data_IF_048293600760
#
_entry.id   IF_048293600760
#
_cell.length_a   1.000
_cell.length_b   1.000
_cell.length_c   1.000
_cell.angle_alpha   90.00
_cell.angle_beta   90.00
_cell.angle_gamma   90.00
#
_symmetry.space_group_name_H-M   'P 1'
#
loop_
_entity.id
_entity.type
_entity.pdbx_description
1 polymer ?
#
# COMPACT_ATOMS: atom_id res chain seq x y z
N UNK A 1 -10.11 38.24 72.79
CA UNK A 1 -11.66 37.71 73.58
C UNK A 1 -11.93 36.06 72.99
N UNK A 2 -11.42 35.14 73.75
CA UNK A 2 -11.61 34.90 74.71
C UNK A 2 -12.30 33.93 74.35
N UNK A 3 -11.75 32.71 74.74
CA UNK A 3 -12.14 31.72 76.28
C UNK A 3 -13.22 30.42 75.32
N UNK A 4 -12.77 29.33 75.55
CA UNK A 4 -12.14 28.57 76.65
C UNK A 4 -12.85 26.97 76.45
N UNK A 5 -12.19 26.08 76.56
CA UNK A 5 -11.64 25.41 77.71
C UNK A 5 -12.97 24.45 77.86
N UNK A 6 -12.59 23.32 78.01
CA UNK A 6 -11.95 22.34 79.59
C UNK A 6 -13.04 20.47 79.22
N UNK A 7 -12.48 19.77 78.98
CA UNK A 7 -11.83 18.95 79.99
C UNK A 7 -13.01 17.64 81.02
N UNK A 8 -12.76 16.25 80.88
CA UNK A 8 -13.05 15.50 82.34
C UNK A 8 -13.15 14.00 81.70
N UNK A 9 -11.89 13.33 81.11
CA UNK A 9 -11.24 12.10 82.22
C UNK A 9 -12.41 11.34 82.63
N UNK A 10 -12.43 10.05 82.59
CA UNK A 10 -11.97 9.03 83.43
C UNK A 10 -12.37 7.91 83.37
N UNK A 11 -11.44 6.74 83.15
CA UNK A 11 -11.10 5.79 83.49
C UNK A 11 -11.81 4.39 83.59
N UNK A 12 -11.69 3.64 83.41
CA UNK A 12 -11.88 2.04 84.13
C UNK A 12 -11.49 1.37 83.09
N UNK A 13 -10.72 0.22 83.76
CA UNK A 13 -9.99 -1.42 83.49
C UNK A 13 -11.08 -2.23 83.28
N UNK A 14 -10.72 -3.11 82.39
CA UNK A 14 -10.71 -4.58 83.17
C UNK A 14 -10.78 -5.63 81.95
N UNK A 15 -9.72 -5.94 81.34
CA UNK A 15 -9.69 -7.94 81.31
C UNK A 15 -9.20 -8.39 79.93
N UNK A 16 -8.64 -9.02 79.50
CA UNK A 16 -7.79 -9.74 78.73
C UNK A 16 -8.64 -10.99 77.89
N UNK A 17 -8.77 -11.31 76.77
CA UNK A 17 -9.01 -12.37 76.45
C UNK A 17 -8.15 -12.52 75.02
N UNK A 18 -7.40 -13.48 74.81
CA UNK A 18 -6.78 -13.77 73.74
C UNK A 18 -7.23 -14.55 72.71
N UNK A 19 -7.61 -14.39 71.54
CA UNK A 19 -8.37 -15.08 70.24
C UNK A 19 -7.13 -14.87 69.32
N UNK A 20 -6.65 -15.79 69.19
CA UNK A 20 -6.07 -16.12 67.79
C UNK A 20 -6.80 -16.34 67.10
N UNK A 21 -6.94 -15.68 66.02
CA UNK A 21 -7.54 -15.57 64.50
C UNK A 21 -6.15 -15.95 63.61
N UNK A 22 -7.26 -17.12 62.75
CA UNK A 22 -6.01 -17.36 61.53
C UNK A 22 -6.32 -16.86 60.34
N UNK A 23 -4.82 -16.37 59.72
CA UNK A 23 -4.06 -15.83 58.75
C UNK A 23 -4.94 -16.44 57.52
N UNK A 24 -5.88 -16.02 57.09
CA UNK A 24 -6.39 -16.40 55.84
C UNK A 24 -5.46 -15.34 54.51
N UNK A 25 -4.72 -16.27 53.77
CA UNK A 25 -3.87 -16.19 52.97
C UNK A 25 -5.29 -15.64 51.95
N UNK A 26 -5.77 -14.79 51.48
CA UNK A 26 -6.04 -14.04 50.35
C UNK A 26 -5.07 -14.41 48.83
N UNK A 27 -5.51 -15.79 48.36
CA UNK A 27 -4.50 -15.86 47.27
C UNK A 27 -5.79 -14.80 46.20
N UNK A 28 -5.32 -13.85 45.94
CA UNK A 28 -4.90 -12.79 44.70
C UNK A 28 -4.92 -13.11 43.72
N UNK A 29 -5.94 -14.10 42.52
CA UNK A 29 -5.96 -14.24 41.00
C UNK A 29 -6.18 -13.26 40.69
N UNK A 30 -4.90 -12.41 40.04
CA UNK A 30 -4.84 -11.65 38.96
C UNK A 30 -5.02 -12.32 37.53
N UNK A 31 -6.59 -12.33 37.29
CA UNK A 31 -7.13 -12.68 36.25
C UNK A 31 -6.02 -11.49 35.12
N UNK A 32 -5.09 -11.92 33.96
CA UNK A 32 -4.99 -11.39 33.50
C UNK A 32 -6.04 -11.24 32.40
N UNK A 33 -6.14 -9.95 31.46
CA UNK A 33 -7.84 -10.06 30.55
C UNK A 33 -6.50 -10.58 29.60
N UNK A 34 -6.74 -11.85 28.71
CA UNK A 34 -6.69 -12.32 27.81
C UNK A 34 -7.44 -11.58 26.69
N UNK A 35 -6.38 -10.46 25.92
CA UNK A 35 -7.11 -9.68 24.80
C UNK A 35 -6.84 -10.93 23.37
N UNK A 36 -8.29 -11.43 23.48
CA UNK A 36 -8.04 -12.41 22.12
C UNK A 36 -7.95 -11.02 21.18
N UNK A 37 -7.02 -10.52 20.33
CA UNK A 37 -7.46 -10.29 18.87
C UNK A 37 -8.29 -10.88 18.58
N UNK A 38 -9.67 -10.98 18.30
CA UNK A 38 -10.72 -11.31 17.47
C UNK A 38 -9.84 -11.06 16.31
N UNK A 39 -9.16 -11.87 15.38
CA UNK A 39 -9.02 -11.77 13.98
C UNK A 39 -10.69 -11.33 13.45
N UNK A 40 -10.85 -10.09 13.23
CA UNK A 40 -11.68 -9.62 12.02
C UNK A 40 -11.91 -10.44 10.98
N UNK A 41 -12.83 -11.36 10.98
CA UNK A 41 -13.44 -12.38 9.72
C UNK A 41 -12.71 -11.24 8.11
N UNK A 42 -11.51 -11.30 7.47
CA UNK A 42 -11.30 -10.34 6.58
C UNK A 42 -12.78 -10.72 5.61
N UNK A 43 -14.01 -10.05 5.32
CA UNK A 43 -14.84 -10.42 4.72
C UNK A 43 -14.44 -10.28 3.42
N UNK A 44 -14.90 -11.17 2.47
CA UNK A 44 -14.51 -11.08 0.98
C UNK A 44 -14.78 -9.44 0.38
N UNK A 45 -14.57 -8.80 0.29
CA UNK A 45 -13.88 -6.99 -0.50
C UNK A 45 -15.19 -7.30 -1.79
N UNK A 46 -15.90 -6.35 -2.02
CA UNK A 46 -16.21 -6.06 -3.08
C UNK A 46 -16.14 -5.22 -4.40
N UNK A 47 -15.71 -5.99 -5.24
CA UNK A 47 -15.10 -5.62 -6.80
C UNK A 47 -15.58 -5.05 -8.10
N UNK A 48 -15.75 -4.21 -8.44
CA UNK A 48 -16.26 -4.43 -9.85
C UNK A 48 -15.58 -4.19 -11.02
N UNK A 49 -15.28 -4.87 -12.47
CA UNK A 49 -14.39 -4.30 -13.61
C UNK A 49 -14.58 -2.95 -13.63
N UNK A 50 -13.77 -2.27 -14.13
CA UNK A 50 -14.04 -0.64 -14.09
C UNK A 50 -14.64 0.39 -15.51
N UNK A 51 -14.43 -0.66 -16.34
CA UNK A 51 -15.11 -0.61 -17.72
C UNK A 51 -16.25 -1.43 -17.96
N UNK A 52 -17.28 -0.70 -19.27
CA UNK A 52 -18.44 -1.68 -19.76
C UNK A 52 -17.68 -2.91 -20.45
N UNK A 53 -16.36 -2.72 -20.79
CA UNK A 53 -16.18 -4.25 -21.62
C UNK A 53 -16.11 -5.44 -20.75
N UNK A 54 -16.85 -6.31 -21.22
CA UNK A 54 -17.13 -7.68 -19.85
C UNK A 54 -16.11 -8.39 -20.58
N UNK A 55 -15.75 -8.43 -21.10
CA UNK A 55 -14.70 -9.59 -21.71
C UNK A 55 -13.99 -10.77 -20.54
N UNK A 56 -13.19 -9.71 -19.99
CA UNK A 56 -12.65 -10.03 -18.78
C UNK A 56 -13.69 -10.81 -17.94
N UNK A 57 -15.08 -10.31 -17.78
CA UNK A 57 -15.94 -11.10 -16.83
C UNK A 57 -16.83 -12.35 -17.64
N UNK A 58 -16.58 -12.40 -19.07
CA UNK A 58 -17.07 -13.66 -19.36
C UNK A 58 -16.04 -14.83 -19.87
N UNK A 59 -14.70 -14.44 -19.47
CA UNK A 59 -13.19 -14.84 -19.84
C UNK A 59 -13.30 -15.18 -20.61
N UNK A 60 -13.12 -14.39 -21.77
CA UNK A 60 -12.35 -14.24 -22.73
C UNK A 60 -10.71 -13.94 -22.88
N UNK A 61 -10.15 -14.43 -24.13
CA UNK A 61 -8.84 -14.02 -23.96
C UNK A 61 -8.32 -12.84 -23.71
N UNK A 62 -7.08 -12.52 -23.10
CA UNK A 62 -6.41 -10.87 -22.70
C UNK A 62 -6.33 -10.22 -23.66
N UNK A 63 -6.34 -10.76 -25.05
CA UNK A 63 -6.80 -9.74 -26.29
C UNK A 63 -7.90 -9.00 -26.61
N UNK A 64 -9.23 -9.78 -26.05
CA UNK A 64 -10.22 -9.45 -25.79
C UNK A 64 -10.97 -7.82 -25.26
N UNK A 65 -9.72 -7.21 -23.95
CA UNK A 65 -10.19 -6.57 -22.78
C UNK A 65 -8.55 -5.98 -23.00
N UNK A 66 -7.65 -6.30 -22.88
CA UNK A 66 -6.49 -5.89 -22.98
C UNK A 66 -5.90 -4.68 -24.07
N UNK A 67 -5.58 -3.45 -23.74
CA UNK A 67 -4.76 -2.84 -25.22
C UNK A 67 -3.37 -3.13 -25.61
N UNK A 68 -3.00 -3.56 -26.62
CA UNK A 68 -1.67 -3.77 -26.71
C UNK A 68 -0.98 -2.06 -26.73
N UNK A 69 0.26 -1.82 -26.65
CA UNK A 69 0.94 -0.75 -27.40
C UNK A 69 0.94 -0.81 -28.96
N UNK A 70 1.79 -0.30 -29.44
CA UNK A 70 2.22 -0.36 -30.89
C UNK A 70 2.94 -1.29 -31.89
N UNK A 71 3.29 -2.18 -30.87
CA UNK A 71 4.23 -3.49 -31.14
C UNK A 71 2.20 -4.17 -31.14
N UNK A 72 1.51 -4.31 -30.80
CA UNK A 72 0.13 -5.08 -31.29
C UNK A 72 -0.11 -6.65 -30.37
N UNK A 73 1.40 -6.69 -29.22
CA UNK A 73 1.05 -7.73 -28.85
C UNK A 73 -0.06 -7.30 -27.26
N UNK A 74 -0.87 -7.83 -27.04
CA UNK A 74 -1.56 -7.42 -25.57
C UNK A 74 -0.95 -7.90 -24.65
N UNK A 75 -0.06 -8.57 -24.28
CA UNK A 75 0.83 -8.50 -23.09
C UNK A 75 1.48 -6.96 -22.78
N UNK A 76 1.75 -6.07 -23.94
CA UNK A 76 2.51 -5.43 -23.64
C UNK A 76 1.30 -4.54 -22.80
N UNK A 77 0.68 -4.24 -22.81
CA UNK A 77 -0.69 -3.52 -22.03
C UNK A 77 -0.86 -3.83 -20.69
N UNK A 78 -0.24 -5.58 -20.24
CA UNK A 78 -0.38 -5.64 -19.09
C UNK A 78 0.17 -5.01 -17.77
N UNK A 79 0.57 -5.63 -16.57
CA UNK A 79 0.71 -5.15 -15.93
C UNK A 79 2.90 -6.06 -15.82
N UNK A 80 3.82 -4.70 -15.26
CA UNK A 80 5.05 -5.42 -15.11
C UNK A 80 6.02 -5.12 -16.18
N UNK A 81 7.17 -6.08 -16.22
CA UNK A 81 8.22 -5.78 -17.74
C UNK A 81 7.47 -6.35 -18.78
N UNK A 82 6.88 -5.89 -19.41
CA UNK A 82 5.74 -5.96 -20.53
C UNK A 82 6.42 -5.49 -21.76
N UNK A 83 7.33 -4.15 -21.62
CA UNK A 83 7.10 -3.11 -22.82
C UNK A 83 9.00 -3.22 -23.13
N UNK A 84 8.94 -3.04 -24.29
CA UNK A 84 10.32 -2.57 -24.58
C UNK A 84 11.40 -3.95 -24.06
N UNK A 85 11.11 -4.98 -24.34
CA UNK A 85 11.81 -6.10 -24.23
C UNK A 85 12.00 -6.80 -22.91
N UNK A 86 10.84 -6.19 -21.94
CA UNK A 86 11.01 -6.56 -20.98
C UNK A 86 12.04 -5.31 -19.74
N UNK A 87 12.27 -4.51 -20.27
CA UNK A 87 13.13 -3.64 -19.88
C UNK A 87 12.53 -2.54 -18.95
N UNK A 88 10.79 -2.14 -20.04
CA UNK A 88 10.26 -0.94 -19.34
C UNK A 88 9.44 -1.54 -18.54
N UNK A 89 8.96 -0.85 -17.25
CA UNK A 89 8.01 -1.64 -16.08
C UNK A 89 7.07 -0.36 -16.49
N UNK A 90 5.16 -1.48 -16.50
CA UNK A 90 4.10 -1.03 -16.25
C UNK A 90 3.84 -1.13 -15.20
N UNK A 91 2.71 0.16 -14.57
CA UNK A 91 2.87 0.21 -13.11
C UNK A 91 1.15 -0.51 -13.11
N UNK A 92 0.34 -0.15 -14.11
CA UNK A 92 -1.27 -0.55 -14.34
C UNK A 92 -1.49 -1.54 -15.11
N UNK A 93 -2.13 -1.69 -15.93
CA UNK A 93 -3.22 -2.52 -16.60
C UNK A 93 -3.90 -1.41 -18.18
N UNK A 94 -3.55 -1.93 -19.01
CA UNK A 94 -4.47 -0.93 -20.50
C UNK A 94 -6.13 -1.62 -20.76
N UNK A 95 -6.61 -1.18 -20.41
CA UNK A 95 -8.39 -2.21 -20.59
C UNK A 95 -9.05 -1.18 -21.80
N UNK A 96 -8.84 -1.87 -22.99
CA UNK A 96 -9.18 -1.95 -24.03
C UNK A 96 -10.74 -1.20 -24.43
N UNK A 97 -11.11 -0.01 -25.17
CA UNK A 97 -12.49 0.07 -24.96
C UNK A 97 -13.33 0.08 -26.22
N UNK A 98 -14.56 -0.65 -25.06
CA UNK A 98 -15.57 -1.17 -25.99
C UNK A 98 -16.59 -0.79 -26.64
N UNK A 99 -16.98 0.98 -26.48
CA UNK A 99 -17.52 1.39 -26.55
C UNK A 99 -17.29 2.88 -27.46
N UNK A 100 -17.36 3.03 -28.89
CA UNK A 100 -16.79 4.10 -30.01
C UNK A 100 -17.69 4.80 -30.44
N UNK A 101 -17.80 5.88 -30.67
CA UNK A 101 -18.91 6.75 -31.44
C UNK A 101 -18.55 6.69 -32.70
N UNK A 102 -19.30 7.67 -33.72
CA UNK A 102 -18.92 7.24 -35.31
C UNK A 102 -17.75 7.95 -35.49
N UNK A 103 -17.08 8.79 -34.89
CA UNK A 103 -15.51 9.44 -35.49
C UNK A 103 -14.45 8.68 -34.67
N UNK A 104 -15.05 7.22 -34.00
CA UNK A 104 -13.92 6.31 -33.34
C UNK A 104 -13.61 6.84 -31.96
N UNK A 105 -13.98 8.25 -31.80
CA UNK A 105 -13.64 8.57 -29.75
C UNK A 105 -14.74 7.09 -29.01
N UNK A 106 -13.59 6.93 -27.66
CA UNK A 106 -14.32 6.15 -26.54
C UNK A 106 -15.48 6.45 -26.30
N UNK A 107 -16.30 5.89 -26.20
CA UNK A 107 -17.60 6.02 -24.91
C UNK A 107 -17.57 5.37 -23.48
N UNK A 108 -17.10 4.81 -23.64
CA UNK A 108 -16.45 3.57 -22.10
C UNK A 108 -17.00 4.90 -21.13
N UNK A 109 -17.91 4.75 -20.33
CA UNK A 109 -18.34 4.90 -18.66
C UNK A 109 -17.22 3.79 -17.92
N UNK A 110 -16.70 5.22 -16.84
CA UNK A 110 -15.37 4.22 -16.06
C UNK A 110 -15.78 4.38 -14.73
N UNK A 111 -16.11 3.17 -14.02
CA UNK A 111 -16.35 3.51 -12.63
C UNK A 111 -15.29 3.01 -11.80
N UNK A 112 -16.20 3.35 -10.40
CA UNK A 112 -15.22 2.97 -9.51
C UNK A 112 -15.07 1.75 -8.83
N UNK A 113 -14.00 1.13 -9.14
CA UNK A 113 -13.86 -0.37 -8.97
C UNK A 113 -14.50 -1.02 -7.17
N UNK A 114 -14.15 -0.03 -6.40
CA UNK A 114 -14.42 -0.14 -5.20
C UNK A 114 -15.13 1.06 -4.48
N UNK A 115 -15.91 0.64 -3.58
CA UNK A 115 -16.47 2.11 -2.68
C UNK A 115 -15.35 3.08 -2.01
N UNK A 116 -14.86 4.39 -2.45
CA UNK A 116 -13.96 4.59 -1.71
C UNK A 116 -14.08 6.55 -1.29
N UNK A 117 -13.00 7.34 -1.35
CA UNK A 117 -12.94 8.80 -1.41
C UNK A 117 -11.83 8.82 -2.35
N UNK A 118 -12.15 9.88 -3.43
CA UNK A 118 -11.41 10.81 -4.48
C UNK A 118 -10.29 11.20 -3.22
N UNK A 119 -9.31 11.22 -3.79
CA UNK A 119 -8.21 12.02 -3.01
C UNK A 119 -7.36 13.10 -4.30
N UNK A 120 -7.58 12.48 -5.06
CA UNK A 120 -7.11 13.59 -6.86
C UNK A 120 -7.51 13.81 -7.59
N UNK A 121 -7.85 14.70 -8.55
CA UNK A 121 -7.94 14.51 -9.62
C UNK A 121 -7.48 15.49 -10.87
N UNK A 122 -6.45 15.10 -11.65
CA UNK A 122 -6.00 15.83 -12.52
C UNK A 122 -7.08 16.06 -14.06
N UNK A 123 -7.27 17.26 -14.17
CA UNK A 123 -8.17 17.97 -15.10
C UNK A 123 -7.76 18.07 -16.44
N UNK A 124 -6.22 18.28 -16.32
CA UNK A 124 -5.16 18.53 -17.64
C UNK A 124 -5.08 17.14 -18.39
N UNK A 125 -4.30 17.56 -19.63
CA UNK A 125 -3.46 16.62 -20.17
C UNK A 125 -2.38 16.55 -20.37
N UNK A 126 -1.65 17.00 -19.05
CA UNK A 126 -0.41 16.62 -19.29
C UNK A 126 0.32 15.98 -18.08
N UNK A 127 1.61 15.37 -18.29
CA UNK A 127 2.57 14.37 -17.69
C UNK A 127 1.78 12.65 -18.32
N UNK A 128 2.75 11.98 -18.23
CA UNK A 128 2.32 10.40 -18.87
C UNK A 128 0.53 9.88 -18.47
N UNK A 129 -0.03 10.17 -17.41
CA UNK A 129 -1.00 9.49 -17.42
C UNK A 129 -2.52 10.48 -17.62
N UNK A 130 -2.06 11.93 -18.06
CA UNK A 130 -2.77 12.97 -19.03
C UNK A 130 -4.11 13.45 -17.52
N UNK A 131 -5.45 13.27 -17.90
CA UNK A 131 -6.28 13.20 -16.75
C UNK A 131 -6.46 11.99 -16.73
N UNK A 132 -6.74 12.06 -14.79
CA UNK A 132 -6.60 10.76 -13.94
C UNK A 132 -7.59 11.17 -12.45
N UNK A 133 -7.86 10.21 -12.71
CA UNK A 133 -8.51 10.37 -10.86
C UNK A 133 -7.86 9.30 -9.91
N UNK A 134 -7.59 9.54 -9.03
CA UNK A 134 -7.34 8.78 -7.72
C UNK A 134 -8.02 8.26 -6.95
N UNK A 135 -8.69 7.28 -6.53
CA UNK A 135 -9.25 6.74 -5.22
C UNK A 135 -8.51 6.22 -4.12
N UNK A 136 -8.78 6.69 -2.95
CA UNK A 136 -8.24 6.09 -1.82
C UNK A 136 -9.64 5.25 -1.33
N UNK A 137 -9.19 3.65 -0.19
CA UNK A 137 -10.22 2.83 -0.27
C UNK A 137 -9.90 2.54 1.30
N UNK A 138 -10.23 3.41 1.83
CA UNK A 138 -9.81 3.22 3.71
C UNK A 138 -10.74 1.83 4.39
N UNK A 139 -11.61 0.99 3.91
CA UNK A 139 -12.45 0.52 4.65
C UNK A 139 -11.64 -1.04 3.71
N UNK A 140 -10.54 -1.18 2.85
CA UNK A 140 -9.93 -2.11 2.59
C UNK A 140 -8.64 -2.18 3.24
N UNK A 141 -8.40 -3.38 4.22
CA UNK A 141 -6.80 -3.73 4.68
C UNK A 141 -6.02 -4.69 3.79
N UNK A 142 -4.66 -4.31 3.70
CA UNK A 142 -4.31 -3.14 3.83
C UNK A 142 -5.14 -1.63 3.11
N UNK A 143 -5.11 -0.67 3.29
CA UNK A 143 -5.91 0.47 2.45
C UNK A 143 -4.89 0.42 0.82
N UNK A 144 -5.68 0.45 0.21
CA UNK A 144 -5.28 0.87 -1.50
C UNK A 144 -5.99 1.95 -2.10
N UNK A 145 -5.28 2.48 -3.08
CA UNK A 145 -5.57 3.27 -4.12
C UNK A 145 -6.12 2.48 -5.52
N UNK A 146 -6.75 3.10 -6.07
CA UNK A 146 -7.21 2.71 -7.37
C UNK A 146 -7.28 4.01 -8.70
N UNK A 147 -6.26 4.02 -9.24
CA UNK A 147 -6.28 5.35 -10.55
C UNK A 147 -6.94 4.65 -11.32
N UNK A 148 -7.06 5.92 -12.01
CA UNK A 148 -7.68 5.66 -13.23
C UNK A 148 -7.43 6.74 -14.61
N UNK A 149 -6.46 6.44 -15.59
CA UNK A 149 -5.91 7.20 -16.16
C UNK A 149 -6.09 7.35 -17.59
N UNK A 150 -5.90 8.60 -18.22
CA UNK A 150 -5.88 8.30 -19.73
C UNK A 150 -7.52 9.44 -20.23
N UNK A 151 -8.24 9.64 -19.18
CA UNK A 151 -9.85 10.09 -19.42
C UNK A 151 -9.72 11.39 -20.06
N UNK A 152 -11.03 11.21 -21.01
CA UNK A 152 -11.68 12.61 -21.86
C UNK A 152 -11.89 13.27 -21.16
N UNK A 153 -12.61 12.83 -19.75
CA UNK A 153 -13.42 13.94 -19.07
C UNK A 153 -13.49 13.34 -17.66
N UNK A 154 -13.75 13.83 -16.70
CA UNK A 154 -13.73 13.42 -15.64
C UNK A 154 -15.76 13.69 -14.87
N UNK A 155 -16.72 13.34 -14.35
CA UNK A 155 -18.26 13.31 -14.33
C UNK A 155 -17.97 14.74 -13.37
N UNK A 156 -19.01 15.50 -13.53
CA UNK A 156 -19.76 15.78 -12.53
C UNK A 156 -19.95 15.83 -10.98
N UNK A 157 -19.62 16.52 -10.20
CA UNK A 157 -19.41 16.22 -8.56
C UNK A 157 -18.61 15.19 -8.29
N UNK A 158 -17.69 14.69 -8.95
CA UNK A 158 -16.42 13.85 -9.11
C UNK A 158 -14.98 14.58 -8.93
N UNK A 159 -14.72 15.24 -7.59
CA UNK A 159 -13.86 15.87 -7.19
C UNK A 159 -13.17 15.41 -5.60
N UNK A 160 -11.97 15.96 -5.44
CA UNK A 160 -11.11 15.69 -3.84
C UNK A 160 -12.15 15.60 -3.03
N UNK A 161 -12.10 14.79 -1.84
CA UNK A 161 -13.37 14.41 -0.87
C UNK A 161 -14.60 13.95 -1.50
N UNK A 162 -14.93 13.90 -2.76
CA UNK A 162 -16.16 12.71 -2.97
C UNK A 162 -15.85 11.30 -2.58
N UNK A 163 -17.20 11.40 -1.40
CA UNK A 163 -17.33 9.31 -1.58
C UNK A 163 -18.01 8.93 -3.01
N UNK A 164 -17.42 7.98 -3.64
CA UNK A 164 -17.96 7.28 -4.37
C UNK A 164 -18.51 5.34 -4.03
N UNK A 165 -19.24 5.17 -4.66
CA UNK A 165 -20.33 3.77 -4.66
C UNK A 165 -19.14 2.90 -5.55
N UNK A 166 -19.59 1.66 -4.96
CA UNK A 166 -18.89 0.62 -5.55
C UNK A 166 -20.07 0.67 -7.32
N UNK A 167 -18.92 0.59 -8.06
CA UNK A 167 -19.54 0.80 -9.57
C UNK A 167 -20.06 2.08 -10.22
N UNK A 168 -19.80 2.86 -9.45
CA UNK A 168 -20.74 4.16 -9.91
C UNK A 168 -19.80 4.91 -10.66
N UNK A 169 -20.01 5.34 -11.48
CA UNK A 169 -19.52 5.85 -12.93
C UNK A 169 -18.63 7.81 -12.47
N UNK A 170 -17.71 7.60 -12.68
CA UNK A 170 -16.61 8.89 -12.21
C UNK A 170 -16.29 9.40 -13.08
N UNK A 171 -16.05 9.29 -14.65
CA UNK A 171 -15.31 9.64 -15.61
C UNK A 171 -15.58 8.62 -17.24
N UNK A 172 -14.71 9.39 -18.40
CA UNK A 172 -15.13 9.12 -19.69
C UNK A 172 -14.10 8.71 -20.04
N UNK A 173 -13.66 7.43 -20.54
CA UNK A 173 -12.30 6.80 -21.10
C UNK A 173 -12.19 7.74 -22.52
N UNK A 174 -10.80 7.89 -22.71
CA UNK A 174 -10.44 8.55 -23.19
C UNK A 174 -8.69 8.43 -24.12
N UNK A 175 -7.69 9.01 -24.38
CA UNK A 175 -6.82 9.10 -24.90
C UNK A 175 -5.78 10.40 -24.48
N UNK A 176 -5.92 10.73 -22.96
CA UNK A 176 -5.05 12.11 -22.96
C UNK A 176 -3.96 11.61 -22.24
N UNK A 177 -2.86 12.31 -22.75
CA UNK A 177 -1.23 12.33 -22.39
C UNK A 177 -0.44 13.61 -23.18
N UNK A 178 0.62 13.43 -22.39
CA UNK A 178 1.49 14.66 -23.38
C UNK A 178 2.36 14.31 -24.36
N UNK A 179 2.18 12.85 -24.46
CA UNK A 179 3.31 11.84 -25.21
C UNK A 179 2.04 11.61 -26.55
N UNK A 180 1.15 11.81 -26.86
CA UNK A 180 -0.28 10.96 -27.03
C UNK A 180 -0.16 9.79 -27.36
N UNK A 181 -1.20 9.58 -27.24
CA UNK A 181 -2.07 8.43 -27.83
C UNK A 181 -2.84 8.62 -28.79
N UNK A 182 -2.83 7.69 -29.74
CA UNK A 182 -3.67 7.58 -30.80
C UNK A 182 -5.30 7.03 -30.63
N UNK A 183 -6.10 7.70 -31.31
CA UNK A 183 -7.60 7.44 -30.75
C UNK A 183 -7.91 6.14 -30.95
N UNK A 184 -7.10 5.32 -31.73
CA UNK A 184 -7.42 4.00 -32.05
C UNK A 184 -6.71 3.29 -30.94
N UNK A 185 -6.11 3.34 -29.90
CA UNK A 185 -5.55 3.28 -28.66
C UNK A 185 -6.09 3.56 -27.84
N UNK A 186 -6.68 4.32 -27.64
CA UNK A 186 -7.61 4.76 -26.53
C UNK A 186 -7.90 3.49 -25.45
N UNK A 187 -7.88 4.06 -24.30
CA UNK A 187 -7.62 2.60 -22.95
C UNK A 187 -8.10 3.59 -22.06
N UNK A 188 -8.14 2.77 -21.15
CA UNK A 188 -8.23 2.81 -19.43
C UNK A 188 -6.99 2.64 -19.09
N UNK A 189 -5.96 2.91 -18.64
CA UNK A 189 -4.66 2.88 -18.13
C UNK A 189 -5.00 2.68 -16.18
N UNK A 190 -5.39 1.82 -15.54
CA UNK A 190 -5.87 1.13 -14.10
C UNK A 190 -4.93 0.52 -13.12
N UNK A 191 -4.45 1.26 -12.37
CA UNK A 191 -3.84 0.63 -11.19
C UNK A 191 -4.82 -0.16 -10.00
N UNK A 192 -3.85 -0.26 -8.97
CA UNK A 192 -4.37 -1.03 -7.61
C UNK A 192 -2.95 -0.80 -7.06
N UNK A 193 -2.90 -0.14 -5.84
CA UNK A 193 -1.83 -0.53 -5.34
C UNK A 193 -2.04 0.56 -3.90
N UNK A 194 -0.51 0.42 -3.03
CA UNK A 194 0.33 1.11 -2.14
C UNK A 194 0.53 2.45 -1.96
N UNK A 195 0.40 3.27 -1.37
CA UNK A 195 1.21 5.15 -1.09
C UNK A 195 2.28 4.36 -0.35
N UNK A 196 3.43 5.07 -0.86
CA UNK A 196 5.15 4.64 -0.21
C UNK A 196 4.83 5.70 0.99
N UNK A 197 4.63 7.04 0.78
CA UNK A 197 5.08 7.99 2.07
C UNK A 197 4.02 9.05 2.05
N UNK A 198 3.84 9.66 3.15
CA UNK A 198 3.55 11.10 3.02
C UNK A 198 3.69 12.20 3.32
N UNK A 199 5.67 11.81 3.23
CA UNK A 199 6.49 12.78 3.93
C UNK A 199 7.31 12.91 1.98
N UNK A 200 6.71 12.57 1.25
CA UNK A 200 6.67 12.43 -0.30
C UNK A 200 7.64 13.32 -0.76
N UNK A 201 6.84 14.78 -0.65
CA UNK A 201 7.65 15.65 -0.83
C UNK A 201 9.12 16.11 -0.37
N UNK A 202 9.16 16.24 0.54
CA UNK A 202 10.87 16.14 0.92
C UNK A 202 11.90 14.94 0.27
N UNK A 203 11.32 13.92 -0.23
CA UNK A 203 12.01 13.44 -0.97
C UNK A 203 11.82 13.77 -2.54
N UNK A 204 11.13 13.96 -2.99
CA UNK A 204 10.93 14.91 -4.53
C UNK A 204 12.14 16.29 -4.39
N UNK A 205 11.73 17.01 -3.99
CA UNK A 205 12.28 18.23 -3.40
C UNK A 205 14.40 17.93 -3.47
N UNK A 206 14.42 16.44 -2.71
CA UNK A 206 15.66 15.99 -2.75
C UNK A 206 16.62 15.49 -3.91
N UNK A 207 15.56 15.05 -4.73
CA UNK A 207 16.27 14.51 -6.24
C UNK A 207 16.74 16.06 -7.07
N UNK A 208 15.85 17.16 -7.33
CA UNK A 208 16.11 18.41 -7.76
C UNK A 208 15.56 17.86 -8.92
N UNK A 209 14.20 17.62 -9.62
CA UNK A 209 13.90 17.24 -10.62
C UNK A 209 13.83 18.53 -11.65
N UNK A 210 13.77 19.13 -11.46
CA UNK A 210 14.06 20.91 -11.91
C UNK A 210 12.31 21.50 -11.89
N UNK A 211 11.24 20.60 -11.92
CA UNK A 211 10.02 21.16 -11.88
C UNK A 211 9.32 21.29 -10.67
N UNK A 212 8.19 21.62 -9.86
CA UNK A 212 7.66 21.73 -9.25
C UNK A 212 6.80 20.11 -8.82
N UNK A 213 6.62 19.73 -7.53
CA UNK A 213 5.49 18.22 -7.21
C UNK A 213 4.14 19.12 -7.67
N UNK A 214 3.60 18.51 -8.90
CA UNK A 214 2.24 19.67 -9.06
C UNK A 214 1.50 18.45 -8.75
N UNK A 215 1.64 17.10 -8.24
CA UNK A 215 0.48 15.97 -7.77
C UNK A 215 0.72 16.15 -6.29
N UNK A 216 1.44 16.40 -5.98
CA UNK A 216 1.43 16.86 -4.18
C UNK A 216 1.29 14.75 -3.83
N UNK A 217 0.91 13.89 -3.36
CA UNK A 217 1.04 12.79 -2.71
C UNK A 217 0.92 11.38 -4.16
N UNK A 218 0.05 12.58 -4.63
CA UNK A 218 -0.53 11.06 -5.84
C UNK A 218 0.27 11.45 -7.11
N UNK A 219 1.68 11.73 -7.05
CA UNK A 219 2.51 11.47 -8.36
C UNK A 219 2.86 10.09 -8.70
N UNK A 220 3.01 9.91 -9.05
CA UNK A 220 3.59 8.28 -9.76
C UNK A 220 4.39 7.70 -9.04
N UNK A 221 5.83 8.65 -9.31
CA UNK A 221 6.89 8.42 -8.07
C UNK A 221 6.26 7.70 -6.41
N UNK A 222 5.35 8.01 -5.72
CA UNK A 222 4.65 7.72 -4.45
C UNK A 222 3.76 6.97 -4.52
N UNK A 223 3.32 6.20 -5.76
CA UNK A 223 2.70 5.12 -5.92
C UNK A 223 3.36 3.74 -6.39
N UNK A 224 2.91 2.58 -5.50
CA UNK A 224 3.38 1.36 -5.74
C UNK A 224 2.25 0.68 -6.21
N UNK A 225 1.84 0.52 -7.18
CA UNK A 225 0.64 -0.58 -7.90
C UNK A 225 1.30 -1.87 -7.84
N UNK A 226 0.42 -3.11 -8.14
CA UNK A 226 0.47 -4.24 -7.53
C UNK A 226 -0.12 -5.18 -9.23
N UNK A 227 0.19 -6.09 -9.82
CA UNK A 227 -0.48 -6.41 -10.71
C UNK A 227 -2.50 -6.73 -10.96
N UNK A 228 -3.27 -5.74 -11.14
CA UNK A 228 -4.51 -5.53 -10.87
C UNK A 228 -5.37 -7.00 -11.57
N UNK A 229 -4.75 -7.20 -12.78
CA UNK A 229 -5.33 -8.20 -13.59
C UNK A 229 -5.05 -10.08 -12.73
N UNK A 230 -3.80 -10.22 -12.41
CA UNK A 230 -3.64 -10.93 -11.10
C UNK A 230 -4.55 -11.11 -9.79
N UNK A 231 -4.53 -9.96 -9.49
CA UNK A 231 -5.47 -9.89 -7.95
C UNK A 231 -7.17 -10.08 -8.40
N UNK A 232 -7.86 -9.33 -10.07
CA UNK A 232 -9.00 -9.98 -10.98
C UNK A 232 -9.21 -11.16 -10.52
N UNK A 233 -7.98 -12.27 -11.38
CA UNK A 233 -8.02 -13.84 -11.67
C UNK A 233 -8.75 -14.31 -10.13
N UNK A 234 -7.67 -13.97 -9.28
CA UNK A 234 -7.50 -14.63 -7.94
C UNK A 234 -8.53 -14.48 -7.22
N UNK A 235 -9.07 -13.17 -7.02
CA UNK A 235 -10.31 -13.10 -6.37
C UNK A 235 -11.00 -13.43 -7.07
N UNK A 236 -12.11 -13.42 -8.38
CA UNK A 236 -12.51 -14.46 -9.04
C UNK A 236 -12.80 -15.59 -9.16
N UNK A 237 -11.55 -16.24 -9.17
CA UNK A 237 -10.81 -17.67 -8.81
C UNK A 237 -11.46 -18.10 -7.28
N UNK A 238 -11.81 -17.16 -6.02
CA UNK A 238 -11.91 -17.50 -4.80
C UNK A 238 -10.51 -17.69 -4.11
N UNK A 239 -9.43 -17.77 -4.88
CA UNK A 239 -7.79 -17.90 -3.93
C UNK A 239 -7.58 -16.50 -3.51
N UNK A 240 -8.32 -15.99 -3.12
CA UNK A 240 -7.86 -14.60 -2.43
C UNK A 240 -9.62 -13.93 -1.99
N UNK A 241 -9.83 -13.66 -0.43
CA UNK A 241 -11.51 -12.81 -0.53
C UNK A 241 -10.61 -11.39 -0.59
N UNK A 242 -9.34 -10.64 -0.18
CA UNK A 242 -9.21 -9.56 -0.30
C UNK A 242 -7.91 -9.45 -0.21
N UNK A 243 -7.46 -7.71 0.14
CA UNK A 243 -5.79 -7.48 -0.40
C UNK A 243 -4.88 -8.01 0.85
N UNK A 244 -5.31 -8.32 1.63
CA UNK A 244 -4.52 -8.82 3.15
C UNK A 244 -4.30 -10.00 2.78
N UNK A 245 -4.77 -11.19 2.03
CA UNK A 245 -4.33 -12.19 1.53
C UNK A 245 -3.66 -12.58 0.37
N UNK A 246 -4.32 -11.29 -0.80
CA UNK A 246 -3.25 -11.19 -2.16
C UNK A 246 -1.62 -10.83 -1.28
N UNK A 247 -1.06 -10.17 -0.53
CA UNK A 247 -0.40 -9.67 -0.14
C UNK A 247 0.38 -10.86 0.36
N UNK A 248 -0.45 -11.82 1.21
CA UNK A 248 0.14 -13.01 1.65
C UNK A 248 0.59 -14.13 0.91
N UNK A 249 0.05 -14.01 -0.08
CA UNK A 249 0.51 -14.82 -0.99
C UNK A 249 2.06 -14.26 -2.27
N UNK A 250 2.31 -12.88 -2.10
CA UNK A 250 3.59 -12.30 -2.83
C UNK A 250 4.97 -13.36 -2.00
N UNK A 251 5.59 -13.05 -3.11
CA UNK A 251 6.96 -13.92 -3.10
C UNK A 251 8.34 -12.78 -2.88
N UNK A 252 8.96 -13.09 -1.84
CA UNK A 252 10.47 -12.40 -1.51
C UNK A 252 10.91 -12.37 -3.04
N UNK A 253 11.30 -11.09 -3.75
CA UNK A 253 13.10 -11.26 -4.34
C UNK A 253 13.74 -10.56 -3.48
N UNK A 254 13.28 -10.12 -2.51
CA UNK A 254 14.80 -9.02 -1.94
C UNK A 254 14.33 -9.29 -0.23
N UNK A 255 14.97 -9.55 0.44
CA UNK A 255 14.89 -9.25 2.06
C UNK A 255 16.57 -8.12 2.61
N UNK A 256 15.60 -7.37 2.91
CA UNK A 256 16.73 -6.60 3.26
C UNK A 256 16.88 -6.11 4.95
N UNK A 257 18.13 -5.59 5.55
CA UNK A 257 17.51 -5.11 6.60
C UNK A 257 18.16 -3.74 6.82
N UNK A 258 17.42 -3.16 7.69
CA UNK A 258 17.93 -1.66 7.77
C UNK A 258 17.78 -1.02 9.27
N UNK A 259 19.00 -1.10 9.67
CA UNK A 259 19.39 -0.40 10.67
C UNK A 259 18.70 0.76 11.38
N UNK A 260 18.09 1.09 12.31
CA UNK A 260 17.19 2.60 12.35
C UNK A 260 16.34 2.67 13.36
N UNK A 261 16.00 3.93 14.46
CA UNK A 261 14.99 3.96 14.76
C UNK A 261 13.91 4.24 14.70
N UNK A 262 13.70 4.73 13.23
CA UNK A 262 12.40 5.37 12.60
C UNK A 262 11.30 4.22 12.25
N UNK A 263 10.48 4.51 12.85
CA UNK A 263 8.98 3.87 12.54
C UNK A 263 8.27 4.75 10.88
N UNK A 264 8.32 4.13 9.79
CA UNK A 264 8.16 4.88 8.75
C UNK A 264 6.44 5.24 8.86
N UNK A 265 6.26 6.24 8.33
CA UNK A 265 4.76 6.19 7.92
C UNK A 265 3.84 5.44 7.01
N UNK A 266 4.15 4.76 6.51
CA UNK A 266 4.23 3.25 5.31
C UNK A 266 3.70 2.57 6.33
N UNK A 267 4.31 1.58 7.24
CA UNK A 267 4.12 1.04 8.32
C UNK A 267 3.16 1.47 9.71
N UNK A 268 3.10 2.42 9.88
CA UNK A 268 1.89 3.25 10.74
C UNK A 268 0.47 3.14 9.97
N UNK A 269 0.08 3.29 8.70
CA UNK A 269 -0.70 3.10 7.91
C UNK A 269 -1.34 1.51 7.37
N UNK A 270 -0.23 0.53 7.27
CA UNK A 270 -0.63 -0.56 6.72
C UNK A 270 0.04 -1.38 8.04
N UNK A 271 -0.12 -1.35 9.55
CA UNK A 271 0.24 -2.29 9.93
C UNK A 271 -0.21 -3.91 10.25
N UNK A 272 -0.93 -4.41 9.12
CA UNK A 272 -1.54 -5.52 9.32
C UNK A 272 -0.28 -5.92 8.04
N UNK A 273 0.82 -5.55 7.77
CA UNK A 273 1.83 -5.73 7.34
C UNK A 273 3.39 -6.42 7.89
N UNK A 274 2.89 -6.25 9.66
CA UNK A 274 3.82 -5.96 10.45
C UNK A 274 3.83 -7.85 10.98
N UNK A 275 4.64 -8.28 10.65
CA UNK A 275 5.25 -9.97 10.93
C UNK A 275 5.27 -10.40 12.36
N UNK A 276 5.61 -9.34 13.07
CA UNK A 276 5.50 -9.15 14.46
C UNK A 276 5.53 -7.90 15.56
N UNK A 277 4.55 -7.94 16.51
CA UNK A 277 4.19 -6.75 17.20
C UNK A 277 6.12 -6.00 17.36
N UNK A 278 5.22 -4.17 17.84
CA UNK A 278 6.68 -3.70 17.41
C UNK A 278 7.03 -3.94 19.31
N UNK A 279 8.53 -3.72 19.38
CA UNK A 279 9.10 -4.39 20.86
C UNK A 279 8.84 -3.23 21.76
N UNK A 280 9.06 -2.96 22.93
CA UNK A 280 8.66 -2.71 24.09
C UNK A 280 9.35 -1.18 24.63
N UNK A 281 10.20 -1.39 23.74
CA UNK A 281 11.08 0.04 23.81
C UNK A 281 11.31 0.33 22.30
N UNK A 282 12.79 0.99 21.82
CA UNK A 282 12.75 1.48 20.77
C UNK A 282 13.02 0.67 19.56
N UNK A 283 12.52 0.89 18.55
CA UNK A 283 12.84 -0.19 17.51
C UNK A 283 14.68 0.05 16.95
N UNK A 284 15.36 -1.44 16.62
CA UNK A 284 16.35 -1.17 16.66
C UNK A 284 16.70 -1.08 15.14
N UNK A 285 15.73 -1.73 14.39
CA UNK A 285 15.87 -2.17 13.07
C UNK A 285 14.46 -2.53 12.33
N UNK A 286 14.70 -2.52 11.33
CA UNK A 286 13.63 -3.42 9.86
C UNK A 286 14.18 -4.82 9.08
N UNK A 287 13.74 -5.55 8.92
CA UNK A 287 13.88 -6.66 8.13
C UNK A 287 12.53 -6.74 7.36
N UNK A 288 13.19 -6.10 6.19
CA UNK A 288 11.73 -5.97 5.15
C UNK A 288 11.49 -7.02 3.81
N UNK A 289 10.67 -7.57 3.69
CA UNK A 289 10.62 -8.23 2.40
C UNK A 289 9.83 -7.34 1.20
N UNK A 290 10.28 -7.37 -0.04
CA UNK A 290 10.05 -6.79 -0.99
C UNK A 290 9.70 -7.43 -2.01
N UNK A 291 8.41 -7.53 -2.98
CA UNK A 291 8.71 -8.24 -3.73
C UNK A 291 9.28 -7.81 -5.52
N UNK A 292 9.32 -8.20 -6.53
CA UNK A 292 10.13 -7.72 -7.78
C UNK A 292 9.85 -6.80 -7.65
N UNK A 293 8.85 -5.92 -7.55
CA UNK A 293 8.55 -4.80 -7.75
C UNK A 293 9.02 -3.46 -7.20
N UNK A 294 9.62 -4.21 -5.62
CA UNK A 294 9.82 -2.95 -4.55
C UNK A 294 8.42 -3.29 -3.51
N UNK A 295 7.68 -3.49 -3.88
CA UNK A 295 6.40 -3.32 -2.41
C UNK A 295 6.80 -4.01 -1.26
N UNK A 296 6.80 -3.23 -0.17
CA UNK A 296 7.48 -3.75 0.92
C UNK A 296 6.46 -4.41 1.48
N UNK A 297 5.90 -5.64 1.72
CA UNK A 297 4.59 -6.22 1.44
C UNK A 297 4.21 -7.17 3.14
N UNK A 298 6.14 -7.40 4.04
CA UNK A 298 5.66 -7.72 5.36
C UNK A 298 7.17 -7.32 5.94
N UNK A 299 7.08 -6.76 7.09
CA UNK A 299 7.90 -6.41 8.01
C UNK A 299 8.28 -7.16 9.72
N UNK A 300 9.24 -7.28 9.84
CA UNK A 300 9.66 -7.39 10.83
C UNK A 300 10.56 -6.76 11.48
N UNK A 301 9.67 -6.13 12.96
CA UNK A 301 10.63 -4.90 13.23
C UNK A 301 11.92 -5.75 14.45
N UNK A 302 12.85 -5.25 14.46
CA UNK A 302 14.11 -5.98 15.09
C UNK A 302 14.43 -5.03 16.65
N UNK A 303 14.59 -5.54 18.02
CA UNK A 303 15.04 -4.87 18.86
C UNK A 303 16.38 -4.46 18.68
N UNK A 304 17.02 -3.25 20.02
CA UNK A 304 17.73 -2.65 19.79
C UNK A 304 19.42 -3.85 19.86
N UNK A 305 18.76 -5.16 20.82
CA UNK A 305 20.07 -5.87 20.53
C UNK A 305 20.28 -6.89 19.58
N UNK A 306 19.05 -7.09 18.44
CA UNK A 306 19.50 -7.79 17.20
C UNK A 306 20.38 -6.65 16.30
N UNK A 307 20.35 -5.55 16.62
CA UNK A 307 21.37 -4.87 15.71
C UNK A 307 22.41 -4.02 16.61
N UNK A 308 22.71 -4.78 17.18
CA UNK A 308 24.30 -3.93 18.39
C UNK A 308 25.60 -4.24 17.26
N UNK A 309 25.67 -3.35 17.28
CA UNK A 309 27.38 -3.48 16.47
C UNK A 309 27.31 -3.21 15.05
N UNK A 310 25.73 -2.94 14.41
CA UNK A 310 25.99 -2.09 13.37
C UNK A 310 25.50 -0.63 13.28
N UNK A 311 26.29 -0.34 12.29
CA UNK A 311 25.93 1.02 11.81
C UNK A 311 24.56 1.61 11.68
N UNK A 312 24.06 2.81 12.33
CA UNK A 312 22.75 3.17 11.77
C UNK A 312 22.59 3.72 10.45
N UNK A 313 21.31 3.77 10.01
CA UNK A 313 21.54 3.63 8.50
C UNK A 313 22.14 2.73 7.95
N UNK A 314 22.63 1.64 8.15
CA UNK A 314 23.28 0.70 7.25
C UNK A 314 22.26 -0.26 6.66
N UNK A 315 22.37 -0.30 5.65
CA UNK A 315 21.19 -1.45 5.08
C UNK A 315 22.05 -2.46 4.02
N UNK A 316 21.05 -4.09 4.36
CA UNK A 316 21.90 -5.34 4.19
C UNK A 316 21.32 -5.66 3.46
N UNK A 317 21.57 -6.66 2.27
CA UNK A 317 20.64 -7.72 1.41
C UNK A 317 20.78 -8.84 2.41
N UNK A 318 19.87 -9.33 3.01
CA UNK A 318 19.99 -10.70 3.44
C UNK A 318 19.76 -11.89 2.89
N UNK A 319 18.98 -11.84 1.49
CA UNK A 319 18.19 -12.46 0.54
C UNK A 319 18.27 -11.89 -0.46
N UNK A 320 18.36 -12.38 -2.00
CA UNK A 320 17.73 -11.92 -2.79
C UNK A 320 17.55 -13.79 -3.55
N UNK A 321 16.43 -13.76 -4.57
CA UNK A 321 16.07 -14.69 -5.50
C UNK A 321 17.02 -14.66 -6.89
N UNK A 322 17.68 -15.80 -6.57
CA UNK A 322 18.75 -15.24 -8.42
C UNK A 322 17.63 -15.47 -8.89
N UNK A 323 16.75 -16.66 -9.32
CA UNK A 323 16.14 -16.40 -10.62
C UNK A 323 14.90 -15.63 -10.56
N UNK A 324 14.64 -14.91 -9.56
CA UNK A 324 13.44 -13.90 -9.98
C UNK A 324 14.00 -12.82 -10.40
N UNK A 325 15.72 -12.18 -9.61
CA UNK A 325 16.24 -11.09 -9.99
C UNK A 325 16.51 -11.37 -11.62
N UNK A 326 16.61 -12.64 -12.29
CA UNK A 326 16.77 -12.67 -13.53
C UNK A 326 16.01 -12.70 -14.43
N UNK A 327 14.90 -12.68 -14.13
CA UNK A 327 13.65 -12.86 -15.16
C UNK A 327 13.42 -11.48 -14.89
N UNK A 328 13.34 -10.48 -13.62
CA UNK A 328 12.86 -9.35 -13.99
C UNK A 328 13.88 -7.99 -13.72
N UNK A 329 13.65 -7.52 -15.07
CA UNK A 329 14.76 -6.27 -15.48
C UNK A 329 14.23 -4.99 -15.81
N UNK A 330 12.81 -4.97 -15.75
CA UNK A 330 12.26 -3.41 -15.45
C UNK A 330 12.51 -2.46 -14.44
N UNK A 331 12.68 -3.92 -13.30
CA UNK A 331 13.19 -2.91 -11.49
C UNK A 331 14.25 -3.95 -11.28
N UNK A 332 14.96 -2.90 -10.84
CA UNK A 332 16.84 -2.80 -10.19
C UNK A 332 16.73 -3.29 -8.51
N UNK A 333 16.22 -4.08 -8.14
CA UNK A 333 15.94 -3.97 -6.68
C UNK A 333 17.30 -4.31 -5.99
N UNK A 334 17.99 -5.47 -6.78
CA UNK A 334 19.53 -5.19 -6.36
C UNK A 334 20.63 -5.72 -7.70
N UNK A 335 21.61 -5.00 -7.64
CA UNK A 335 22.66 -5.39 -8.49
C UNK A 335 23.63 -6.01 -7.69
N UNK A 336 24.50 -7.35 -8.71
CA UNK A 336 25.70 -8.17 -8.27
C UNK A 336 27.03 -7.19 -7.33
N UNK A 337 27.54 -7.55 -6.36
CA UNK A 337 28.40 -7.20 -5.77
C UNK A 337 28.86 -7.53 -4.75
N UNK A 338 30.47 -8.03 -5.04
CA UNK A 338 31.24 -8.59 -3.78
C UNK A 338 30.61 -10.32 -3.59
N UNK A 339 30.78 -10.91 -4.73
CA UNK A 339 30.22 -12.58 -4.35
C UNK A 339 28.40 -12.24 -4.08
N UNK A 340 27.99 -11.65 -3.47
CA UNK A 340 26.80 -11.36 -3.53
C UNK A 340 26.00 -10.03 -4.27
N UNK A 341 25.41 -9.63 -3.72
CA UNK A 341 24.48 -8.72 -3.65
C UNK A 341 24.65 -7.22 -2.94
N UNK A 342 24.09 -6.35 -3.38
CA UNK A 342 23.74 -4.87 -3.33
C UNK A 342 22.71 -4.21 -3.39
N UNK A 343 22.79 -2.76 -3.39
CA UNK A 343 20.94 -2.62 -3.45
C UNK A 343 21.47 -1.50 -4.57
N UNK A 344 20.03 -2.14 -5.66
CA UNK A 344 20.05 -1.73 -6.40
C UNK A 344 19.25 -0.21 -6.85
N UNK A 345 19.08 0.59 -7.85
CA UNK A 345 18.51 1.63 -7.75
C UNK A 345 17.01 1.99 -7.57
N UNK A 346 16.04 0.58 -7.91
CA UNK A 346 14.72 0.72 -7.71
C UNK A 346 14.62 0.92 -5.83
N UNK A 347 15.17 0.01 -5.23
CA UNK A 347 14.94 -0.43 -4.33
C UNK A 347 15.88 0.62 -3.28
N UNK A 348 16.57 1.51 -3.89
CA UNK A 348 17.43 2.27 -3.32
C UNK A 348 16.16 3.49 -2.95
N UNK A 349 16.13 4.04 -4.16
CA UNK A 349 14.60 4.91 -4.23
C UNK A 349 13.26 4.01 -3.04
N UNK A 350 12.83 3.59 -3.10
CA UNK A 350 12.01 2.93 -1.99
C UNK A 350 12.34 2.87 -0.91
N UNK A 351 13.56 3.01 -0.49
CA UNK A 351 14.07 3.20 0.70
C UNK A 351 14.50 4.56 1.26
N UNK A 352 14.77 5.20 0.35
CA UNK A 352 15.24 6.98 0.55
C UNK A 352 13.24 7.50 0.94
N UNK A 353 12.55 7.05 0.20
CA UNK A 353 11.03 7.44 0.29
C UNK A 353 10.67 7.04 1.95
N UNK A 354 10.91 5.75 2.12
CA UNK A 354 10.31 5.13 3.62
C UNK A 354 10.90 5.91 4.84
N UNK A 355 12.04 5.83 4.55
CA UNK A 355 13.09 5.84 6.01
C UNK A 355 13.69 7.59 5.43
N UNK A 356 13.74 8.06 4.41
CA UNK A 356 14.44 9.70 4.51
C UNK A 356 16.01 9.14 4.52
N UNK A 357 16.13 8.21 3.66
CA UNK A 357 18.47 7.71 3.84
C UNK A 357 19.01 8.35 2.59
N UNK A 358 19.84 8.75 2.95
CA UNK A 358 20.78 10.05 2.19
C UNK A 358 21.56 9.15 0.96
#
# INVERSE_FOLDING_TARGET
>A
MAEGANEFEQTRRFLSLKYCKPVRRLLALTLAPLFAVAAAANDRIEIVWPTPNRAWEEGRPISAYIQPTASGDPQSGCYGDVRSNGIRFHEGIDIKSAERDRRGEPMDRIRAAMPGVVRYVNSRSDGDYGRYIVIEHPGITPSVYTLYAHLASVLPGIAPGTHVELGQEIAIMGHSSSTGIPRERAHLHFEIGVMVTREFQNWYDSKRFGSPNERGLWNGFNLMGFDPLDFYNKWRARQVDNVQEYFGQMKAQVTARIVTHRVPDFIQRYPSLLQAPLPAGLVGGWEIQFDWTGIPFAWRPLALQEVMGLATDQVTILRADRSSVAQHRGKILVRPQGGGYGIGRDLETVLQQLFGLR
#
